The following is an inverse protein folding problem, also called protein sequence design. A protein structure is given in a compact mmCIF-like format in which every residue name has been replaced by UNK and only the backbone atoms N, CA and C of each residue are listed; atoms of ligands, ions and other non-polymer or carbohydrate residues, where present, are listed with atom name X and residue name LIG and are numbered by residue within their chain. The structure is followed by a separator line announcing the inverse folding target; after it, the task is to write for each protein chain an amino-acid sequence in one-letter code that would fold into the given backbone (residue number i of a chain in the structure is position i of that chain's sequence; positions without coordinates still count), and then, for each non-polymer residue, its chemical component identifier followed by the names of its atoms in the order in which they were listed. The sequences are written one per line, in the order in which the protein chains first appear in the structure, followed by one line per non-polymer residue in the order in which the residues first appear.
data_IF_331710880742
#
_entry.id   IF_331710880742
#
_cell.length_a   1.000
_cell.length_b   1.000
_cell.length_c   1.000
_cell.angle_alpha   90.00
_cell.angle_beta   90.00
_cell.angle_gamma   90.00
#
_symmetry.space_group_name_H-M   'P 1'
#
loop_
_entity.id
_entity.type
_entity.pdbx_description
1 polymer ?
#
# COMPACT_ATOMS: atom_id res chain seq x y z
N UNK A 1 -4.72 6.16 11.27
CA UNK A 1 -3.57 5.67 11.36
C UNK A 1 -3.33 5.68 10.07
N UNK A 2 -4.35 5.15 8.69
CA UNK A 2 -4.21 5.09 7.44
C UNK A 2 -4.07 6.34 6.84
N UNK A 3 -4.24 7.65 7.09
CA UNK A 3 -4.77 9.06 6.68
C UNK A 3 -2.87 9.38 6.66
N UNK A 4 -2.35 8.86 8.16
CA UNK A 4 -0.88 9.51 7.69
C UNK A 4 0.01 8.23 7.26
N UNK A 5 0.05 7.38 6.09
CA UNK A 5 0.76 6.85 5.45
C UNK A 5 0.60 7.32 4.54
N UNK A 6 -0.27 8.11 4.01
CA UNK A 6 -0.45 8.60 2.55
C UNK A 6 0.82 9.93 2.38
N UNK A 7 0.63 10.63 3.67
CA UNK A 7 2.06 11.93 3.95
C UNK A 7 3.31 10.80 3.70
N UNK A 8 3.82 9.96 3.54
CA UNK A 8 5.20 9.14 3.57
C UNK A 8 5.78 8.94 2.54
N UNK A 9 4.56 8.79 0.76
CA UNK A 9 5.29 8.40 0.17
C UNK A 9 5.75 9.87 -0.71
N UNK A 10 7.09 9.38 -1.39
CA UNK A 10 7.35 10.60 -2.31
C UNK A 10 6.56 11.30 -3.57
N UNK A 11 5.44 10.69 -3.45
CA UNK A 11 4.24 10.97 -4.90
C UNK A 11 3.62 12.04 -3.78
N UNK A 12 3.39 12.25 -3.02
CA UNK A 12 2.67 13.45 -2.47
C UNK A 12 3.48 14.55 -1.91
N UNK A 13 4.63 14.10 -1.97
CA UNK A 13 5.98 15.14 -1.63
C UNK A 13 5.92 16.52 -2.36
N UNK A 14 5.13 17.10 -1.85
CA UNK A 14 4.71 18.56 -2.72
C UNK A 14 3.23 19.06 -2.95
N UNK A 15 2.19 17.71 -2.52
CA UNK A 15 1.06 18.16 -2.11
C UNK A 15 0.76 18.85 -0.52
N UNK A 16 -0.37 19.74 -0.41
CA UNK A 16 -0.35 20.17 1.15
C UNK A 16 -1.64 19.07 1.44
N UNK A 17 -1.70 19.42 2.80
CA UNK A 17 -2.95 17.93 3.13
C UNK A 17 -4.24 18.69 2.72
N UNK A 18 -4.76 19.50 2.25
CA UNK A 18 -6.29 19.60 1.40
C UNK A 18 -6.33 19.56 0.38
N UNK A 19 -5.13 19.85 -0.52
CA UNK A 19 -5.26 19.07 -1.57
C UNK A 19 -4.84 17.13 -1.40
N UNK A 20 -4.52 16.29 -0.54
CA UNK A 20 -4.36 15.37 -0.75
C UNK A 20 -5.53 14.76 -0.22
N UNK A 21 -6.94 15.83 0.76
CA UNK A 21 -7.79 14.97 1.14
C UNK A 21 -9.16 14.91 -0.34
N UNK A 22 -8.42 16.34 -0.89
CA UNK A 22 -9.60 16.59 -2.39
C UNK A 22 -9.06 15.60 -3.07
N UNK A 23 -7.86 14.90 -3.29
CA UNK A 23 -7.62 13.63 -4.37
C UNK A 23 -8.06 12.25 -3.68
N UNK A 24 -7.98 11.63 -2.47
CA UNK A 24 -8.47 10.91 -2.19
C UNK A 24 -10.16 10.82 -2.16
N UNK A 25 -10.71 11.90 -1.91
CA UNK A 25 -12.09 12.22 -2.41
C UNK A 25 -12.75 12.04 -3.63
N UNK A 26 -11.87 12.02 -4.81
CA UNK A 26 -11.76 11.70 -5.98
C UNK A 26 -11.14 10.23 -6.65
N UNK A 27 -11.33 9.60 -5.44
CA UNK A 27 -10.84 8.41 -5.45
C UNK A 27 -9.29 8.08 -6.25
N UNK A 28 -8.73 9.25 -6.34
CA UNK A 28 -7.15 9.02 -6.45
C UNK A 28 -6.58 8.50 -5.41
N UNK A 29 -5.65 7.50 -5.46
CA UNK A 29 -4.61 6.33 -5.05
C UNK A 29 -3.39 6.55 -5.67
N UNK A 30 -2.83 6.47 -4.85
CA UNK A 30 -1.16 6.54 -5.53
C UNK A 30 -0.76 5.40 -6.67
N UNK A 31 -0.15 5.32 -7.68
CA UNK A 31 0.19 4.41 -8.58
C UNK A 31 1.37 3.66 -8.18
N UNK A 32 1.27 2.21 -8.18
CA UNK A 32 2.62 1.59 -7.75
C UNK A 32 3.69 2.02 -8.48
N UNK A 33 5.10 2.51 -7.01
CA UNK A 33 6.02 2.72 -7.07
C UNK A 33 6.98 2.36 -7.57
N UNK A 34 8.28 2.61 -8.39
CA UNK A 34 8.61 1.68 -8.94
C UNK A 34 9.85 0.97 -8.49
N UNK A 35 10.01 -0.41 -8.69
CA UNK A 35 10.79 -1.36 -7.74
C UNK A 35 9.89 -1.85 -6.48
N UNK A 36 8.40 -2.10 -7.03
CA UNK A 36 7.62 -2.42 -5.96
C UNK A 36 6.62 -3.67 -6.48
N UNK A 37 6.84 -4.87 -5.93
CA UNK A 37 6.08 -5.89 -6.17
C UNK A 37 4.73 -5.76 -6.83
N UNK A 38 4.04 -6.83 -7.69
CA UNK A 38 2.70 -6.25 -8.04
C UNK A 38 1.55 -6.47 -6.85
N UNK A 39 1.91 -7.55 -6.09
CA UNK A 39 1.44 -9.01 -5.34
C UNK A 39 1.21 -7.46 -3.66
N UNK A 40 2.69 -7.02 -3.66
CA UNK A 40 2.59 -5.88 -2.56
C UNK A 40 1.62 -4.61 -2.51
N UNK A 41 1.39 -4.23 -3.65
CA UNK A 41 0.81 -3.41 -4.14
C UNK A 41 -0.62 -3.45 -4.00
N UNK A 42 -1.20 -4.61 -4.67
CA UNK A 42 -2.77 -5.07 -4.77
C UNK A 42 -2.58 -5.22 -3.18
N UNK A 43 -2.08 -6.20 -2.06
CA UNK A 43 -2.09 -5.51 -0.82
C UNK A 43 -2.90 -4.09 -0.37
N UNK A 44 -1.70 -3.07 -0.76
CA UNK A 44 -1.93 -1.80 -0.34
C UNK A 44 -3.34 -1.11 -0.96
N UNK A 45 -4.21 -1.36 -2.29
CA UNK A 45 -5.35 -1.32 -2.70
C UNK A 45 -6.21 -1.99 -1.77
N UNK A 46 -5.95 -2.90 -1.00
CA UNK A 46 -7.06 -3.62 -0.33
C UNK A 46 -7.35 -2.70 0.98
N UNK A 47 -5.95 -2.33 1.33
CA UNK A 47 -5.91 -1.23 2.54
C UNK A 47 -6.43 -0.26 2.22
N UNK A 48 -6.45 0.40 1.04
CA UNK A 48 -7.08 1.91 0.54
C UNK A 48 -8.58 1.89 0.15
N UNK A 49 -9.48 0.57 0.54
CA UNK A 49 -10.55 0.96 -0.05
C UNK A 49 -11.44 2.07 0.67
N UNK A 50 -12.33 2.82 -0.22
CA UNK A 50 -13.23 3.74 0.42
C UNK A 50 -14.12 3.20 1.82
N UNK A 51 -14.62 2.21 1.55
CA UNK A 51 -15.11 1.70 2.73
C UNK A 51 -14.83 1.31 3.90
N UNK A 52 -14.56 1.73 5.06
CA UNK A 52 -13.57 1.25 5.66
C UNK A 52 -13.82 -0.22 6.32
N UNK A 53 -15.10 -0.77 6.40
CA UNK A 53 -15.17 -2.17 6.10
C UNK A 53 -14.88 -3.40 5.40
N UNK A 54 -14.57 -2.43 4.11
CA UNK A 54 -14.09 -3.54 3.25
C UNK A 54 -12.34 -3.83 3.34
N UNK A 55 -11.81 -2.71 4.24
CA UNK A 55 -10.60 -3.37 4.23
C UNK A 55 -9.91 -4.54 5.33
N UNK A 56 -8.70 -5.02 4.95
CA UNK A 56 -8.65 -6.28 5.60
C UNK A 56 -7.72 -5.75 6.86
N UNK A 57 -8.38 -6.94 8.25
CA UNK A 57 -7.61 -6.45 9.42
C UNK A 57 -6.58 -6.61 9.42
N UNK A 58 -5.57 -6.11 11.22
CA UNK A 58 -4.27 -6.35 10.83
C UNK A 58 -3.72 -7.99 10.90
N UNK A 59 -4.79 -8.19 11.78
CA UNK A 59 -4.57 -9.94 11.75
C UNK A 59 -4.37 -10.02 10.34
N UNK A 60 -5.20 -10.13 9.01
CA UNK A 60 -5.29 -10.79 8.46
C UNK A 60 -4.08 -10.43 7.05
N UNK A 61 -3.93 -8.92 7.72
CA UNK A 61 -2.76 -7.97 6.95
C UNK A 61 -1.39 -8.96 7.30
N UNK A 62 -0.74 -9.46 8.63
CA UNK A 62 0.05 -10.12 9.18
C UNK A 62 -0.10 -11.10 8.40
N UNK A 63 -0.90 -12.08 8.23
CA UNK A 63 -0.57 -13.35 7.44
C UNK A 63 -0.16 -13.51 6.21
N UNK A 64 -1.06 -12.37 5.56
CA UNK A 64 -0.10 -12.18 4.18
C UNK A 64 0.70 -11.93 3.70
N UNK A 65 1.41 -11.07 4.71
CA UNK A 65 2.59 -10.39 4.47
C UNK A 65 3.66 -11.57 4.51
N UNK A 66 3.07 -12.21 5.75
CA UNK A 66 4.11 -13.44 6.14
C UNK A 66 3.99 -14.37 4.97
N UNK A 67 3.25 -14.67 4.48
CA UNK A 67 2.84 -15.52 3.14
C UNK A 67 3.98 -15.14 2.30
N UNK A 68 3.60 -13.80 1.80
CA UNK A 68 4.47 -12.67 0.73
C UNK A 68 5.91 -12.55 0.86
N UNK A 69 6.71 -12.52 2.19
CA UNK A 69 7.84 -12.86 2.13
C UNK A 69 8.62 -14.31 2.32
N UNK A 70 7.51 -15.20 2.58
CA UNK A 70 8.08 -16.45 2.79
C UNK A 70 8.14 -17.11 0.82
N UNK A 71 6.68 -16.35 0.42
CA UNK A 71 7.17 -16.87 -1.31
C UNK A 71 8.16 -15.98 -2.07
N UNK A 72 9.09 -14.86 -1.19
CA UNK A 72 9.76 -13.88 -2.05
C UNK A 72 11.19 -14.49 -1.77
N UNK A 73 11.32 -14.84 -0.45
CA UNK A 73 12.41 -15.15 -0.14
C UNK A 73 13.38 -16.27 -0.56
N UNK A 74 12.70 -17.19 -1.34
CA UNK A 74 12.79 -18.36 -1.81
C UNK A 74 13.53 -18.08 -3.65
N UNK A 75 12.97 -16.99 -3.94
CA UNK A 75 13.78 -15.83 -5.27
C UNK A 75 14.56 -15.10 -4.74
N UNK A 76 14.86 -14.35 -3.83
CA UNK A 76 16.01 -13.45 -3.28
C UNK A 76 16.94 -14.31 -3.33
N UNK A 77 17.08 -15.35 -2.48
CA UNK A 77 18.48 -16.50 -2.31
C UNK A 77 18.87 -17.01 -3.70
N UNK A 78 18.10 -17.23 -4.78
CA UNK A 78 18.13 -17.52 -6.15
C UNK A 78 19.20 -16.53 -7.42
N UNK A 79 19.68 -15.23 -6.47
CA UNK A 79 20.55 -14.63 -7.41
C UNK A 79 21.90 -14.36 -6.83
N UNK A 80 22.89 -14.71 -7.74
CA UNK A 80 24.32 -14.45 -7.17
C UNK A 80 25.07 -13.38 -7.41
#
# INVERSE_FOLDING_TARGET
IFNNLAVLSSQFQGMTNPEVIRNLDRNYRMPCPDGCPEELYDIMLKCWKERPEDRPTFDHLQDTLDDFFIATEGQYEMHP
#
